data_IF_255997461840
#
_entry.id   IF_255997461840
#
_cell.length_a   1.000
_cell.length_b   1.000
_cell.length_c   1.000
_cell.angle_alpha   90.00
_cell.angle_beta   90.00
_cell.angle_gamma   90.00
#
_symmetry.space_group_name_H-M   'P 1'
#
loop_
_entity.id
_entity.type
_entity.pdbx_description
1 polymer ?
#
# COMPACT_ATOMS: atom_id res chain seq x y z
N UNK A 1 -34.10 27.57 0.00
CA UNK A 1 -32.77 28.36 -0.63
C UNK A 1 -32.05 28.75 0.46
N UNK A 2 -30.51 28.61 0.43
CA UNK A 2 -29.64 28.69 1.02
C UNK A 2 -29.17 28.47 2.45
N UNK A 3 -28.52 27.47 2.67
CA UNK A 3 -27.22 27.19 2.89
C UNK A 3 -26.24 28.50 2.23
N UNK A 4 -25.62 28.81 3.46
CA UNK A 4 -24.24 29.54 3.52
C UNK A 4 -23.96 29.78 5.35
N UNK A 5 -23.04 29.49 5.08
CA UNK A 5 -22.01 30.20 6.26
C UNK A 5 -22.27 30.35 7.84
N UNK A 6 -22.08 28.93 8.47
CA UNK A 6 -21.52 28.81 9.68
C UNK A 6 -19.79 29.59 10.01
N UNK A 7 -19.77 30.68 9.68
CA UNK A 7 -18.49 31.05 10.19
C UNK A 7 -18.03 32.64 10.20
N UNK A 8 -18.00 32.58 11.52
CA UNK A 8 -17.51 34.08 11.91
C UNK A 8 -17.84 34.25 13.36
N UNK A 9 -17.09 33.20 14.32
CA UNK A 9 -17.05 33.81 15.59
C UNK A 9 -15.83 32.62 16.05
N UNK A 10 -14.66 33.14 16.73
CA UNK A 10 -13.66 32.97 17.57
C UNK A 10 -12.01 32.54 16.65
N UNK A 11 -11.50 34.45 16.69
CA UNK A 11 -10.38 34.24 16.70
C UNK A 11 -9.96 35.45 17.69
N UNK A 12 -9.96 35.48 19.29
CA UNK A 12 -9.68 36.43 19.80
C UNK A 12 -9.31 36.22 21.28
N UNK A 13 -7.62 35.19 20.59
CA UNK A 13 -6.89 34.87 22.04
C UNK A 13 -6.20 35.88 22.63
N UNK A 14 -6.24 35.59 23.76
CA UNK A 14 -5.51 36.81 24.91
C UNK A 14 -4.16 36.96 24.76
N UNK A 15 -3.67 37.99 24.53
CA UNK A 15 -2.07 38.55 24.34
C UNK A 15 -2.11 39.56 25.98
N UNK A 16 -1.69 38.45 27.02
CA UNK A 16 -1.16 38.88 27.86
C UNK A 16 0.16 38.32 28.49
N UNK A 17 0.90 38.46 29.20
CA UNK A 17 1.96 38.40 29.94
C UNK A 17 3.05 37.71 29.80
N UNK A 18 4.10 37.76 28.81
CA UNK A 18 6.10 37.67 29.49
C UNK A 18 6.47 38.39 29.00
N UNK A 19 7.51 39.10 29.50
CA UNK A 19 8.90 40.06 29.50
C UNK A 19 9.68 39.27 28.71
N UNK A 20 9.30 39.06 27.62
CA UNK A 20 10.45 37.86 27.05
C UNK A 20 10.08 38.69 25.51
N UNK A 21 11.47 39.58 25.35
CA UNK A 21 11.33 40.72 24.08
C UNK A 21 11.66 39.57 22.77
N UNK A 22 11.18 40.28 22.00
CA UNK A 22 11.33 39.10 20.48
C UNK A 22 12.85 40.14 19.99
N UNK A 23 13.76 39.23 19.73
CA UNK A 23 15.09 39.21 19.23
C UNK A 23 14.74 39.02 17.88
N UNK A 24 14.79 39.80 16.84
CA UNK A 24 15.25 39.94 15.18
C UNK A 24 16.48 39.71 15.20
N UNK A 25 17.28 38.59 14.62
CA UNK A 25 18.49 38.46 14.31
C UNK A 25 18.82 39.21 13.03
N UNK A 26 19.93 38.93 12.60
CA UNK A 26 20.25 40.00 11.04
C UNK A 26 19.66 39.58 9.75
N UNK A 27 19.64 37.89 10.07
CA UNK A 27 18.95 37.64 9.39
C UNK A 27 17.57 37.42 8.17
N UNK A 28 17.14 38.30 9.79
CA UNK A 28 15.80 38.68 10.00
C UNK A 28 15.04 37.86 10.45
N UNK A 29 15.52 36.69 11.22
CA UNK A 29 14.49 36.05 11.73
C UNK A 29 14.40 36.21 13.46
N UNK A 30 13.10 35.92 13.68
CA UNK A 30 12.65 36.69 15.50
C UNK A 30 12.34 35.65 15.67
N UNK A 31 13.08 35.68 17.39
CA UNK A 31 12.65 34.70 18.20
C UNK A 31 12.81 34.66 19.68
N UNK A 32 11.91 34.25 20.51
CA UNK A 32 11.39 35.21 21.99
C UNK A 32 13.40 34.92 22.84
N UNK A 33 13.48 35.93 23.53
CA UNK A 33 14.57 36.02 24.13
C UNK A 33 14.99 35.27 24.95
N UNK A 34 14.39 34.53 25.09
CA UNK A 34 14.57 33.31 26.65
C UNK A 34 14.48 32.17 25.78
N UNK A 35 14.45 32.02 24.41
CA UNK A 35 14.57 30.26 23.45
C UNK A 35 16.05 30.86 23.20
N UNK A 36 16.34 31.85 22.58
CA UNK A 36 17.62 32.26 21.52
C UNK A 36 19.10 31.62 22.78
N UNK A 37 18.68 32.63 23.91
CA UNK A 37 19.82 32.63 25.20
C UNK A 37 19.99 31.27 26.09
N UNK A 38 19.33 30.05 25.25
CA UNK A 38 19.30 28.82 25.66
C UNK A 38 20.49 27.80 24.51
N UNK A 39 20.57 28.71 23.34
CA UNK A 39 20.96 28.10 22.10
C UNK A 39 22.64 28.72 22.78
N UNK A 40 23.74 27.48 22.37
CA UNK A 40 24.75 27.39 22.68
C UNK A 40 25.71 27.89 21.62
N UNK A 41 25.04 28.25 20.61
CA UNK A 41 25.57 28.71 19.12
C UNK A 41 25.46 30.00 18.68
N UNK A 42 26.55 31.47 18.46
CA UNK A 42 26.06 32.40 17.78
C UNK A 42 25.27 32.28 16.40
N UNK A 43 25.08 31.18 16.07
CA UNK A 43 24.12 30.87 15.00
C UNK A 43 22.95 31.27 15.26
N UNK A 44 22.12 31.66 13.71
CA UNK A 44 20.34 31.43 13.71
C UNK A 44 20.07 30.59 13.26
N UNK A 45 19.12 29.64 14.72
CA UNK A 45 18.66 28.73 14.63
C UNK A 45 17.85 28.28 13.64
N UNK A 46 17.35 29.38 12.14
CA UNK A 46 16.82 29.04 10.85
C UNK A 46 17.30 28.91 10.10
N UNK A 47 18.34 29.68 9.54
CA UNK A 47 19.32 29.75 8.77
C UNK A 47 20.64 29.30 9.05
N UNK A 48 21.14 29.03 9.93
CA UNK A 48 22.62 28.83 10.42
C UNK A 48 23.34 29.83 10.42
N UNK A 49 23.06 31.07 10.09
CA UNK A 49 23.85 32.62 9.78
C UNK A 49 24.86 32.57 10.88
N UNK A 50 26.36 32.44 10.97
CA UNK A 50 26.83 32.56 12.37
C UNK A 50 27.45 33.97 12.12
N UNK A 51 27.55 34.97 13.03
CA UNK A 51 27.87 36.70 13.08
C UNK A 51 29.75 36.41 13.38
N UNK A 52 30.20 35.78 13.64
CA UNK A 52 31.38 34.98 13.77
C UNK A 52 32.38 34.78 12.62
N UNK A 53 33.05 35.69 12.28
CA UNK A 53 33.58 35.34 11.12
C UNK A 53 34.47 34.44 11.13
N UNK A 54 34.12 33.51 9.66
CA UNK A 54 34.82 31.64 10.31
C UNK A 54 36.34 32.54 9.90
N UNK A 55 37.22 31.21 10.74
CA UNK A 55 38.42 30.98 10.65
C UNK A 55 38.97 30.81 8.90
N UNK A 56 39.74 30.89 8.19
CA UNK A 56 39.74 30.77 6.91
C UNK A 56 39.53 29.32 6.49
N UNK A 57 38.46 29.06 5.92
CA UNK A 57 38.09 28.03 5.18
C UNK A 57 39.45 27.25 4.32
N UNK A 58 39.46 26.07 4.69
CA UNK A 58 40.60 25.04 3.82
C UNK A 58 39.90 24.46 3.62
N UNK A 59 40.68 23.52 1.85
CA UNK A 59 40.21 22.11 1.33
C UNK A 59 40.75 20.96 2.47
N UNK A 60 39.56 20.25 2.75
CA UNK A 60 39.76 19.17 2.94
C UNK A 60 40.65 18.45 3.22
N UNK A 61 40.71 17.88 1.55
CA UNK A 61 41.77 17.01 1.19
C UNK A 61 43.16 17.56 1.10
N UNK A 62 43.50 18.82 0.50
CA UNK A 62 45.00 19.10 0.52
C UNK A 62 45.10 20.52 0.96
N UNK A 63 44.64 20.51 1.81
CA UNK A 63 44.77 22.02 2.95
C UNK A 63 44.89 23.31 2.54
N UNK A 64 44.33 23.31 0.91
CA UNK A 64 44.50 24.88 0.45
C UNK A 64 43.70 25.69 0.84
N UNK A 65 44.12 26.81 0.96
CA UNK A 65 43.24 28.27 1.37
C UNK A 65 42.67 29.04 -0.05
N UNK A 66 42.88 28.87 -1.61
CA UNK A 66 42.43 29.42 -2.41
C UNK A 66 41.36 28.86 -3.44
N UNK A 67 40.57 29.35 -3.94
CA UNK A 67 39.74 28.94 -4.90
C UNK A 67 38.90 27.43 -4.34
N UNK A 68 38.06 28.03 -3.46
CA UNK A 68 37.83 26.92 -2.26
C UNK A 68 35.84 27.17 -2.83
N UNK A 69 35.03 25.58 -3.04
CA UNK A 69 34.05 25.37 -3.16
C UNK A 69 33.63 24.23 -2.07
N UNK A 70 32.28 25.26 -1.62
CA UNK A 70 31.41 24.39 -0.90
C UNK A 70 30.41 23.51 -1.08
N UNK A 71 30.27 22.59 -1.02
CA UNK A 71 29.27 21.36 -1.21
C UNK A 71 27.84 22.14 -0.84
N UNK A 72 27.00 22.75 -1.55
CA UNK A 72 25.38 23.18 -0.59
C UNK A 72 24.80 21.94 -0.08
N UNK A 73 24.60 20.71 -0.46
CA UNK A 73 24.03 19.54 -0.15
C UNK A 73 24.50 18.92 1.11
N UNK A 74 26.33 18.95 1.41
CA UNK A 74 26.50 18.41 2.51
C UNK A 74 28.19 18.96 2.99
N UNK A 75 28.05 20.09 3.37
CA UNK A 75 28.85 21.58 3.56
C UNK A 75 30.35 20.86 3.35
N UNK A 76 30.89 19.94 2.56
CA UNK A 76 32.54 19.27 1.92
C UNK A 76 32.79 20.15 1.21
N UNK A 77 34.47 21.25 1.73
CA UNK A 77 35.36 21.98 1.31
C UNK A 77 36.43 21.71 0.66
N UNK A 78 36.00 21.66 -0.87
CA UNK A 78 37.23 20.92 -1.86
C UNK A 78 37.53 22.10 -2.46
N UNK A 79 39.22 22.01 -3.24
CA UNK A 79 39.84 23.32 -3.48
C UNK A 79 39.04 22.50 -5.34
N UNK A 80 39.14 24.21 -6.30
CA UNK A 80 38.64 24.23 -7.79
C UNK A 80 39.14 23.10 -8.50
N UNK A 81 39.19 23.29 -9.73
CA UNK A 81 39.62 22.20 -10.89
C UNK A 81 41.16 23.16 -11.15
N UNK A 82 41.19 23.94 -11.14
CA UNK A 82 42.60 24.52 -11.48
C UNK A 82 43.64 24.33 -10.46
N UNK A 83 43.01 23.58 -9.55
CA UNK A 83 44.04 23.50 -7.98
C UNK A 83 44.33 21.72 -8.09
N UNK A 84 43.63 21.40 -7.03
CA UNK A 84 43.35 19.51 -7.11
C UNK A 84 42.34 19.50 -7.58
N UNK A 85 41.21 20.19 -8.02
CA UNK A 85 39.93 19.53 -8.12
C UNK A 85 38.81 18.33 -7.13
N UNK A 86 39.42 18.97 -5.82
CA UNK A 86 38.56 18.36 -5.01
C UNK A 86 36.88 18.07 -4.60
N UNK A 87 36.84 19.63 -5.42
CA UNK A 87 35.05 19.49 -5.02
C UNK A 87 34.49 18.73 -6.39
N UNK A 88 35.00 18.53 -7.61
CA UNK A 88 34.58 17.58 -8.88
C UNK A 88 34.65 16.68 -8.16
N UNK A 89 35.81 15.77 -7.89
CA UNK A 89 36.20 14.59 -7.84
C UNK A 89 34.74 14.38 -6.22
N UNK A 90 34.75 14.66 -5.88
CA UNK A 90 33.65 15.10 -4.55
C UNK A 90 31.86 14.83 -5.03
N UNK A 91 32.05 15.44 -6.29
CA UNK A 91 30.20 15.46 -7.21
C UNK A 91 30.34 14.03 -7.87
N UNK A 92 31.74 13.42 -8.24
CA UNK A 92 31.96 12.37 -8.99
C UNK A 92 31.64 11.01 -8.01
N UNK A 93 31.60 11.33 -7.06
CA UNK A 93 31.98 10.40 -5.69
C UNK A 93 30.67 10.04 -5.23
N UNK A 94 29.83 11.32 -5.15
CA UNK A 94 28.45 11.34 -4.08
C UNK A 94 27.34 11.73 -4.65
N UNK A 95 27.47 12.14 -5.74
CA UNK A 95 26.11 12.58 -6.58
C UNK A 95 25.94 14.29 -5.93
N UNK A 96 26.69 14.75 -5.00
CA UNK A 96 26.10 16.44 -5.27
C UNK A 96 26.68 17.27 -6.33
N UNK A 97 25.72 16.99 -7.03
CA UNK A 97 25.53 18.21 -8.29
C UNK A 97 25.83 19.39 -8.11
N UNK A 98 26.03 20.09 -6.78
CA UNK A 98 25.92 21.82 -6.84
C UNK A 98 26.45 22.17 -5.81
N UNK A 99 27.41 23.45 -6.07
CA UNK A 99 28.89 23.97 -5.43
C UNK A 99 28.88 24.98 -5.26
N UNK A 100 28.88 25.99 -4.21
CA UNK A 100 29.17 27.12 -4.22
C UNK A 100 30.67 27.87 -3.60
N UNK A 101 30.84 28.74 -4.94
CA UNK A 101 32.23 28.84 -4.92
C UNK A 101 32.78 30.22 -3.67
N UNK A 102 33.26 30.03 -2.65
CA UNK A 102 33.28 30.57 -1.84
C UNK A 102 33.90 32.27 -2.06
N UNK A 103 34.53 32.60 -2.69
CA UNK A 103 35.01 33.96 -3.31
C UNK A 103 33.92 34.61 -3.92
N UNK A 104 33.01 34.17 -4.50
CA UNK A 104 32.21 34.82 -5.76
C UNK A 104 30.46 34.68 -5.08
N UNK A 105 30.24 34.00 -4.35
CA UNK A 105 29.05 33.44 -4.13
C UNK A 105 28.22 33.38 -5.04
N UNK A 106 28.93 32.24 -5.75
CA UNK A 106 28.16 31.72 -7.24
C UNK A 106 27.67 30.66 -6.83
N UNK A 107 26.64 29.71 -7.36
CA UNK A 107 26.53 28.32 -7.08
C UNK A 107 26.55 27.76 -8.65
N UNK A 108 27.43 26.38 -9.02
CA UNK A 108 28.02 25.93 -9.91
C UNK A 108 27.34 24.63 -10.22
N UNK A 109 26.46 24.40 -11.22
CA UNK A 109 25.93 22.99 -11.23
C UNK A 109 26.86 21.84 -11.88
N UNK A 110 26.97 20.79 -11.66
CA UNK A 110 28.00 20.07 -12.24
C UNK A 110 27.35 19.25 -13.66
N UNK A 111 26.15 18.99 -13.17
CA UNK A 111 25.28 18.40 -14.30
C UNK A 111 25.53 19.59 -15.73
N UNK A 112 24.72 20.64 -15.18
CA UNK A 112 24.48 21.36 -16.73
C UNK A 112 25.75 22.19 -16.80
N UNK A 113 26.89 21.88 -16.10
CA UNK A 113 28.31 22.76 -16.46
C UNK A 113 27.91 24.28 -16.84
N UNK A 114 27.33 24.95 -15.70
CA UNK A 114 27.04 26.13 -15.59
C UNK A 114 26.67 26.99 -14.39
N UNK A 115 27.10 27.98 -14.24
CA UNK A 115 26.42 28.71 -12.81
C UNK A 115 25.03 29.17 -12.97
N UNK A 116 24.77 28.81 -11.92
CA UNK A 116 22.97 28.84 -11.61
C UNK A 116 22.83 30.45 -11.70
N UNK A 117 21.99 30.72 -12.78
CA UNK A 117 21.57 32.33 -12.19
C UNK A 117 21.02 32.45 -10.76
N UNK A 118 20.82 33.57 -10.59
CA UNK A 118 20.48 33.85 -9.09
C UNK A 118 19.31 34.95 -9.52
N UNK A 119 17.95 33.81 -9.54
CA UNK A 119 16.70 35.30 -10.26
C UNK A 119 16.35 35.53 -8.17
N UNK A 120 16.83 36.79 -8.01
CA UNK A 120 16.61 37.76 -6.72
C UNK A 120 15.29 38.35 -7.13
N UNK A 121 14.30 37.69 -6.97
CA UNK A 121 12.86 38.43 -6.53
C UNK A 121 12.86 39.28 -5.94
N UNK A 122 12.90 40.80 -5.99
CA UNK A 122 12.46 41.97 -5.41
C UNK A 122 11.21 41.30 -4.64
N UNK A 123 10.94 41.52 -3.04
CA UNK A 123 9.72 41.62 -2.54
C UNK A 123 9.03 42.60 -2.64
N UNK A 124 9.19 43.62 -3.15
CA UNK A 124 8.45 44.53 -3.42
C UNK A 124 7.33 45.06 -4.71
N UNK A 125 8.10 44.37 -6.25
CA UNK A 125 7.32 44.29 -7.16
C UNK A 125 7.88 43.04 -8.15
N UNK A 126 7.30 42.30 -8.36
CA UNK A 126 7.25 40.92 -8.85
C UNK A 126 7.85 40.84 -10.25
N UNK A 127 8.29 41.54 -10.94
CA UNK A 127 9.31 42.22 -12.12
C UNK A 127 10.72 41.20 -11.76
N UNK A 128 10.95 40.22 -12.93
CA UNK A 128 12.41 39.83 -13.35
C UNK A 128 13.60 40.65 -13.94
N UNK A 129 14.31 41.01 -13.31
CA UNK A 129 15.41 42.10 -13.66
C UNK A 129 16.45 41.34 -14.10
N UNK A 130 16.90 41.02 -15.04
CA UNK A 130 18.15 40.61 -15.06
C UNK A 130 19.47 41.62 -14.88
N UNK A 131 20.27 41.62 -14.15
CA UNK A 131 21.44 42.48 -14.01
C UNK A 131 22.84 42.11 -15.19
N UNK A 132 22.23 43.45 -16.09
CA UNK A 132 23.13 43.89 -17.05
C UNK A 132 24.57 43.71 -16.33
N UNK A 133 25.32 42.83 -17.33
CA UNK A 133 26.91 43.20 -16.91
C UNK A 133 27.15 44.46 -17.36
N UNK A 134 28.34 45.20 -16.48
CA UNK A 134 28.82 46.14 -17.12
C UNK A 134 29.90 46.19 -17.78
N UNK A 135 29.12 46.78 -19.30
CA UNK A 135 30.37 46.79 -20.73
C UNK A 135 31.16 47.81 -20.47
N UNK A 136 32.11 47.44 -19.96
CA UNK A 136 33.50 48.50 -19.92
C UNK A 136 33.52 48.96 -21.50
N UNK A 137 33.00 50.08 -21.79
CA UNK A 137 33.84 50.37 -23.25
C UNK A 137 33.86 52.21 -23.27
N UNK A 138 34.23 52.72 -22.24
CA UNK A 138 34.76 54.13 -22.27
C UNK A 138 35.86 54.30 -23.30
N UNK A 139 36.02 55.02 -24.31
CA UNK A 139 36.51 55.52 -24.81
C UNK A 139 36.40 56.38 -25.88
N UNK A 140 36.67 57.81 -25.80
CA UNK A 140 37.04 58.71 -26.42
C UNK A 140 36.72 59.05 -27.29
N UNK A 141 36.31 60.63 -27.94
CA UNK A 141 37.07 61.49 -27.02
C UNK A 141 37.16 62.25 -29.07
N UNK A 142 35.93 63.03 -29.71
CA UNK A 142 36.63 64.06 -30.83
C UNK A 142 35.10 64.71 -30.92
N UNK A 143 35.30 66.78 -30.63
CA UNK A 143 34.91 67.62 -30.97
C UNK A 143 34.96 67.90 -31.81
N UNK A 144 33.73 68.88 -32.22
CA UNK A 144 33.75 69.84 -33.08
C UNK A 144 33.98 69.88 -34.85
N UNK A 145 33.01 69.61 -35.73
CA UNK A 145 32.99 69.87 -37.18
C UNK A 145 31.35 70.00 -37.35
N UNK A 146 31.17 71.33 -37.82
CA UNK A 146 29.72 72.01 -38.39
C UNK A 146 30.27 71.36 -39.53
N UNK A 147 29.60 70.42 -40.41
CA UNK A 147 29.24 69.83 -41.77
C UNK A 147 27.25 69.84 -42.21
N UNK A 148 26.60 70.93 -42.32
CA UNK A 148 25.45 71.06 -42.25
C UNK A 148 25.49 70.67 -43.94
N UNK A 149 25.02 69.14 -44.10
CA UNK A 149 24.54 68.99 -45.54
C UNK A 149 24.59 67.10 -45.15
N UNK A 150 24.35 66.27 -44.36
CA UNK A 150 24.44 65.15 -44.26
C UNK A 150 23.30 64.38 -43.37
N UNK A 151 22.41 65.33 -43.00
CA UNK A 151 20.94 64.44 -42.31
C UNK A 151 20.24 63.73 -43.13
N UNK A 152 19.75 64.11 -44.56
CA UNK A 152 19.50 63.39 -45.70
C UNK A 152 19.67 62.30 -46.18
N UNK A 153 20.91 62.21 -46.37
CA UNK A 153 22.01 61.07 -46.57
C UNK A 153 21.76 59.54 -45.48
N UNK A 154 22.23 60.14 -44.26
CA UNK A 154 21.93 59.72 -42.95
C UNK A 154 20.39 58.77 -42.81
N UNK A 155 19.44 59.86 -42.91
CA UNK A 155 18.24 58.93 -42.90
C UNK A 155 18.02 58.48 -43.87
N UNK A 156 18.48 58.15 -45.12
CA UNK A 156 18.12 57.54 -46.51
C UNK A 156 18.88 56.05 -45.83
N UNK A 157 20.66 56.60 -45.78
CA UNK A 157 20.96 55.53 -45.58
C UNK A 157 19.97 54.54 -43.86
N UNK A 158 20.08 54.89 -43.08
CA UNK A 158 18.99 54.23 -42.15
C UNK A 158 17.99 53.79 -42.27
N UNK A 159 17.22 54.57 -43.07
CA UNK A 159 15.80 53.66 -43.64
C UNK A 159 16.03 52.61 -44.13
N UNK A 160 17.19 52.26 -45.62
CA UNK A 160 17.78 51.54 -46.16
C UNK A 160 18.37 50.12 -44.98
N UNK A 161 18.57 50.15 -44.16
CA UNK A 161 19.18 49.83 -42.98
C UNK A 161 18.05 49.23 -41.92
N UNK A 162 17.04 50.21 -41.98
CA UNK A 162 15.88 49.63 -41.43
C UNK A 162 15.06 48.38 -42.29
N UNK A 163 14.66 48.61 -44.02
CA UNK A 163 14.21 48.09 -44.46
C UNK A 163 15.29 46.70 -44.47
N UNK A 164 16.60 46.22 -44.70
CA UNK A 164 17.21 45.16 -44.84
C UNK A 164 16.82 43.89 -43.38
N UNK A 165 16.77 45.11 -42.63
CA UNK A 165 16.43 44.59 -40.97
C UNK A 165 15.01 44.45 -40.42
N UNK A 166 14.18 44.82 -41.19
CA UNK A 166 13.17 44.28 -41.29
C UNK A 166 12.46 42.92 -42.44
N UNK A 167 13.36 43.01 -43.20
CA UNK A 167 13.06 41.65 -44.44
C UNK A 167 14.14 40.25 -43.50
N UNK A 168 15.42 40.78 -43.13
CA UNK A 168 15.61 39.92 -41.86
C UNK A 168 14.99 39.12 -41.14
N UNK A 169 14.54 40.04 -40.33
CA UNK A 169 13.41 39.60 -38.86
C UNK A 169 12.13 39.01 -39.55
N UNK A 170 11.34 38.92 -40.68
CA UNK A 170 10.70 38.44 -41.59
C UNK A 170 11.26 36.60 -42.10
N UNK A 171 12.39 36.93 -42.58
CA UNK A 171 13.11 35.56 -43.44
C UNK A 171 13.42 34.84 -41.30
N UNK A 172 14.00 35.37 -40.53
CA UNK A 172 13.83 34.61 -39.14
C UNK A 172 12.47 34.15 -38.74
N UNK A 173 11.52 34.76 -38.34
CA UNK A 173 10.61 34.90 -38.21
C UNK A 173 9.69 33.18 -39.19
N UNK A 174 10.19 33.53 -40.63
CA UNK A 174 9.47 32.20 -41.59
C UNK A 174 10.16 31.38 -41.04
N UNK A 175 11.41 31.50 -40.81
CA UNK A 175 12.13 29.93 -40.48
C UNK A 175 11.72 29.41 -38.99
N UNK A 176 11.81 29.85 -38.24
CA UNK A 176 11.23 29.79 -36.87
C UNK A 176 9.83 29.26 -36.97
N UNK A 177 8.47 29.68 -37.67
CA UNK A 177 7.86 29.02 -37.65
C UNK A 177 7.77 27.96 -38.99
N UNK A 178 8.50 27.78 -40.07
CA UNK A 178 9.35 26.35 -40.53
C UNK A 178 9.49 25.22 -39.46
N UNK A 179 10.41 25.46 -38.23
CA UNK A 179 11.07 24.97 -37.45
C UNK A 179 9.63 24.43 -36.79
N UNK A 180 9.03 25.41 -35.97
CA UNK A 180 8.36 25.17 -35.25
C UNK A 180 6.53 24.12 -35.67
N UNK A 181 6.69 24.56 -37.03
CA UNK A 181 5.49 22.85 -37.47
C UNK A 181 6.13 21.69 -37.90
N UNK A 182 7.43 21.95 -38.46
CA UNK A 182 8.28 20.74 -38.62
C UNK A 182 8.16 19.71 -37.12
N UNK A 183 8.44 20.23 -36.71
CA UNK A 183 8.89 19.53 -35.01
C UNK A 183 7.24 19.38 -34.32
N UNK A 184 6.72 20.12 -34.50
CA UNK A 184 5.19 20.14 -34.36
C UNK A 184 4.93 18.81 -34.70
N UNK A 185 4.33 19.11 -36.07
CA UNK A 185 3.82 17.56 -36.71
C UNK A 185 4.92 16.20 -36.54
N UNK A 186 6.19 16.23 -35.96
CA UNK A 186 7.19 15.33 -35.84
C UNK A 186 6.60 14.87 -34.84
N UNK A 187 6.42 15.68 -33.75
CA UNK A 187 5.86 14.95 -32.25
C UNK A 187 4.26 14.49 -32.51
N UNK A 188 3.59 14.90 -32.86
CA UNK A 188 1.85 14.76 -32.97
C UNK A 188 2.23 13.42 -33.27
N UNK A 189 2.90 12.92 -35.24
CA UNK A 189 2.75 11.64 -35.49
C UNK A 189 3.46 10.84 -34.84
N UNK A 190 4.54 10.99 -33.51
CA UNK A 190 5.13 10.50 -32.21
C UNK A 190 4.42 9.91 -31.26
N UNK A 191 3.40 11.28 -31.03
CA UNK A 191 2.25 11.36 -30.24
C UNK A 191 1.10 10.13 -30.32
N UNK A 192 0.37 10.00 -31.57
CA UNK A 192 -0.43 9.36 -32.29
C UNK A 192 0.00 8.05 -32.71
N UNK A 193 1.28 7.73 -32.75
CA UNK A 193 1.59 6.06 -32.90
C UNK A 193 2.24 5.92 -31.51
N UNK A 194 2.44 6.21 -30.55
CA UNK A 194 2.54 5.96 -29.01
C UNK A 194 1.27 5.59 -28.32
N UNK A 195 0.08 6.23 -28.68
CA UNK A 195 -1.48 6.25 -28.46
C UNK A 195 -1.58 4.69 -29.09
N UNK A 196 -1.68 4.94 -30.12
CA UNK A 196 -2.01 3.56 -31.11
C UNK A 196 -1.67 2.21 -30.90
N UNK A 197 -0.45 2.45 -30.08
CA UNK A 197 0.74 1.62 -29.77
C UNK A 197 -0.08 1.00 -28.24
N UNK A 198 0.17 1.82 -27.57
CA UNK A 198 -0.35 2.03 -26.09
C UNK A 198 -1.90 1.51 -26.12
N UNK A 199 -2.72 1.40 -27.04
CA UNK A 199 -4.05 1.09 -27.40
C UNK A 199 -4.42 -0.28 -27.28
N UNK A 200 -3.30 -0.42 -28.25
CA UNK A 200 -3.18 -1.86 -29.00
C UNK A 200 -3.04 -2.94 -27.94
N UNK A 201 -1.80 -2.80 -27.25
CA UNK A 201 -1.51 -3.43 -25.77
C UNK A 201 -2.18 -3.67 -24.86
N UNK A 202 -3.17 -2.26 -24.70
CA UNK A 202 -3.96 -2.35 -23.86
C UNK A 202 -5.32 -3.30 -23.96
N UNK A 203 -5.79 -3.09 -25.02
CA UNK A 203 -6.77 -4.06 -25.68
C UNK A 203 -6.39 -5.26 -25.37
N UNK A 204 -5.05 -5.58 -25.78
CA UNK A 204 -4.70 -6.99 -26.04
C UNK A 204 -4.36 -7.80 -24.18
N UNK A 205 -4.44 -7.19 -23.64
CA UNK A 205 -4.06 -6.91 -22.52
C UNK A 205 -5.40 -7.70 -21.61
N UNK A 206 -6.76 -6.43 -22.23
CA UNK A 206 -7.81 -6.65 -21.60
C UNK A 206 -8.24 -7.92 -21.76
N UNK A 207 -8.57 -8.37 -23.03
CA UNK A 207 -8.28 -9.81 -23.75
C UNK A 207 -8.28 -10.98 -23.29
N UNK A 208 -6.74 -11.17 -22.92
CA UNK A 208 -6.48 -12.01 -22.41
C UNK A 208 -6.65 -12.19 -21.00
N UNK A 209 -6.85 -10.83 -20.24
CA UNK A 209 -7.74 -11.02 -18.87
C UNK A 209 -9.36 -11.66 -18.48
N UNK A 210 -9.96 -11.15 -19.75
CA UNK A 210 -10.89 -11.42 -19.78
C UNK A 210 -11.53 -13.37 -20.09
N UNK A 211 -10.75 -13.35 -21.29
CA UNK A 211 -10.03 -14.89 -21.63
C UNK A 211 -9.88 -15.63 -19.75
N UNK A 212 -9.53 -15.33 -19.18
CA UNK A 212 -8.35 -15.69 -18.02
C UNK A 212 -9.83 -15.66 -17.40
N UNK A 213 -10.33 -15.32 -16.53
CA UNK A 213 -11.69 -14.22 -16.19
C UNK A 213 -12.80 -15.85 -16.97
N UNK A 214 -13.05 -15.96 -17.55
CA UNK A 214 -14.03 -16.50 -18.29
C UNK A 214 -13.91 -18.10 -18.42
N UNK A 215 -12.69 -18.66 -18.51
CA UNK A 215 -12.33 -19.53 -18.21
C UNK A 215 -12.74 -20.07 -16.64
N UNK A 216 -12.09 -19.56 -15.87
CA UNK A 216 -12.10 -19.53 -14.52
C UNK A 216 -13.32 -19.61 -13.92
N UNK A 217 -14.31 -19.14 -14.41
CA UNK A 217 -16.11 -18.93 -14.36
C UNK A 217 -16.48 -20.00 -14.92
N UNK A 218 -16.11 -20.84 -16.21
CA UNK A 218 -16.90 -21.92 -16.75
C UNK A 218 -16.18 -23.41 -15.63
N UNK A 219 -14.99 -23.08 -15.33
CA UNK A 219 -14.14 -24.22 -14.18
C UNK A 219 -14.95 -24.11 -12.82
N UNK A 220 -15.63 -22.90 -12.35
CA UNK A 220 -16.42 -23.13 -11.22
C UNK A 220 -17.86 -23.38 -11.52
N UNK A 221 -18.46 -22.65 -12.39
CA UNK A 221 -20.08 -23.54 -12.86
C UNK A 221 -20.18 -25.22 -13.07
N UNK A 222 -18.70 -25.84 -13.74
CA UNK A 222 -18.62 -27.08 -13.83
C UNK A 222 -18.46 -27.70 -12.17
N UNK A 223 -18.02 -27.22 -11.66
CA UNK A 223 -17.51 -27.75 -10.03
C UNK A 223 -18.84 -27.44 -9.40
N UNK A 224 -19.91 -26.43 -9.76
CA UNK A 224 -20.85 -26.06 -8.77
C UNK A 224 -21.48 -27.05 -9.44
N UNK A 225 -21.67 -27.39 -10.11
CA UNK A 225 -23.19 -28.10 -11.00
C UNK A 225 -22.87 -29.88 -10.93
N UNK A 226 -20.99 -30.39 -10.85
CA UNK A 226 -20.84 -31.61 -10.03
C UNK A 226 -21.82 -31.83 -8.19
N UNK A 227 -20.84 -30.56 -7.54
CA UNK A 227 -21.30 -30.45 -6.03
C UNK A 227 -22.80 -30.51 -6.26
N UNK A 228 -23.61 -29.88 -6.38
CA UNK A 228 -24.85 -30.08 -6.75
C UNK A 228 -25.75 -31.37 -6.87
N UNK A 229 -25.51 -31.50 -8.41
CA UNK A 229 -25.48 -33.50 -8.93
C UNK A 229 -25.52 -33.97 -7.52
N UNK A 230 -23.89 -34.36 -6.63
CA UNK A 230 -23.67 -35.04 -5.64
C UNK A 230 -24.40 -35.00 -4.04
N UNK A 231 -24.70 -33.69 -4.65
CA UNK A 231 -25.18 -32.85 -2.96
C UNK A 231 -27.27 -33.78 -3.07
N UNK A 232 -27.71 -33.79 -3.99
CA UNK A 232 -28.73 -34.35 -5.07
C UNK A 232 -29.18 -35.53 -4.49
N UNK A 233 -27.81 -36.54 -4.65
CA UNK A 233 -27.44 -38.20 -4.79
C UNK A 233 -27.28 -38.61 -3.28
N UNK A 234 -26.39 -37.61 -2.31
CA UNK A 234 -26.40 -37.76 -1.63
C UNK A 234 -27.98 -37.85 -0.55
N UNK A 235 -28.58 -36.57 -0.51
CA UNK A 235 -30.03 -36.57 0.35
C UNK A 235 -30.60 -37.47 -0.49
N UNK A 236 -30.85 -38.00 -1.21
CA UNK A 236 -31.98 -39.09 -1.56
C UNK A 236 -31.30 -39.84 -1.55
N UNK A 237 -29.85 -40.25 -1.50
CA UNK A 237 -29.75 -41.75 -0.83
C UNK A 237 -29.75 -41.57 1.30
N UNK A 238 -29.68 -40.60 1.63
CA UNK A 238 -30.20 -40.24 3.20
C UNK A 238 -31.34 -40.87 3.51
N UNK A 239 -32.94 -40.13 2.35
CA UNK A 239 -33.55 -40.25 2.82
C UNK A 239 -34.14 -41.60 2.77
N UNK A 240 -33.86 -42.54 1.54
CA UNK A 240 -34.09 -43.82 1.24
C UNK A 240 -33.58 -44.67 2.87
N UNK A 241 -32.82 -44.18 3.37
CA UNK A 241 -31.90 -44.58 4.38
C UNK A 241 -32.66 -44.77 5.89
N UNK A 242 -33.24 -43.17 5.94
CA UNK A 242 -34.45 -42.98 7.29
C UNK A 242 -35.59 -43.70 6.77
N UNK A 243 -36.11 -43.76 5.83
CA UNK A 243 -37.59 -44.44 5.74
C UNK A 243 -36.89 -46.25 5.76
N UNK A 244 -36.10 -46.64 5.34
CA UNK A 244 -35.45 -48.15 5.90
C UNK A 244 -35.44 -47.96 7.26
N UNK A 245 -34.51 -47.37 8.17
CA UNK A 245 -34.60 -47.57 9.13
C UNK A 245 -36.11 -47.48 10.20
N UNK A 246 -37.17 -46.47 9.80
CA UNK A 246 -38.63 -46.60 10.10
C UNK A 246 -39.33 -47.56 10.13
N UNK A 247 -39.00 -48.23 8.85
CA UNK A 247 -39.61 -49.41 8.24
C UNK A 247 -39.19 -50.56 9.00
N UNK A 248 -37.49 -50.78 9.27
CA UNK A 248 -37.33 -51.64 10.33
C UNK A 248 -37.71 -51.62 12.11
N UNK A 249 -37.58 -49.86 12.30
CA UNK A 249 -38.15 -50.19 13.75
C UNK A 249 -39.57 -50.08 14.25
N UNK A 250 -40.55 -49.82 12.71
CA UNK A 250 -41.86 -50.60 13.29
C UNK A 250 -42.26 -51.66 12.74
N UNK A 251 -41.44 -52.76 12.23
CA UNK A 251 -41.35 -54.00 11.98
C UNK A 251 -40.99 -54.57 13.66
N UNK A 252 -40.20 -54.11 14.30
CA UNK A 252 -39.28 -54.50 15.48
C UNK A 252 -40.44 -54.48 16.35
N UNK A 253 -40.95 -52.92 16.10
CA UNK A 253 -42.06 -52.99 17.43
C UNK A 253 -43.14 -53.65 17.32
N UNK A 254 -43.91 -54.27 16.04
CA UNK A 254 -44.67 -54.76 15.54
C UNK A 254 -44.34 -56.36 16.48
N UNK A 255 -43.61 -56.75 16.05
CA UNK A 255 -42.53 -58.07 16.50
C UNK A 255 -42.24 -58.16 18.24
N UNK A 256 -42.42 -56.68 18.71
CA UNK A 256 -42.03 -56.80 20.51
C UNK A 256 -43.48 -57.33 21.09
N UNK A 257 -44.37 -56.10 20.44
CA UNK A 257 -45.96 -56.18 20.83
C UNK A 257 -46.41 -57.76 20.73
N UNK A 258 -46.43 -59.13 19.49
CA UNK A 258 -46.21 -59.88 19.40
C UNK A 258 -45.82 -60.97 20.62
N UNK A 259 -44.64 -60.84 20.57
CA UNK A 259 -43.76 -60.98 21.80
C UNK A 259 -44.76 -61.11 23.30
N UNK A 260 -44.49 -60.03 23.30
CA UNK A 260 -44.99 -59.65 24.47
C UNK A 260 -46.63 -60.59 25.02
N UNK A 261 -47.75 -59.86 24.45
CA UNK A 261 -48.95 -60.42 24.51
C UNK A 261 -48.82 -62.03 24.31
N UNK A 262 -47.84 -62.54 23.69
CA UNK A 262 -47.62 -64.34 23.70
C UNK A 262 -47.11 -64.75 25.04
N UNK A 263 -46.19 -64.01 25.59
CA UNK A 263 -45.63 -64.10 27.03
C UNK A 263 -47.23 -63.80 27.93
N UNK A 264 -47.64 -62.62 27.78
CA UNK A 264 -48.76 -62.66 28.77
C UNK A 264 -49.82 -63.53 29.06
N UNK A 265 -50.32 -64.14 27.88
CA UNK A 265 -50.92 -65.45 27.46
C UNK A 265 -50.56 -66.71 27.94
N UNK A 266 -48.90 -66.69 28.04
CA UNK A 266 -48.70 -68.30 28.43
C UNK A 266 -48.38 -67.69 30.18
N UNK A 267 -47.71 -66.62 30.26
CA UNK A 267 -48.27 -66.27 31.81
C UNK A 267 -49.39 -66.31 32.80
N UNK A 268 -50.15 -65.81 31.73
CA UNK A 268 -52.10 -66.33 32.32
C UNK A 268 -52.07 -67.86 32.25
N UNK A 269 -51.82 -68.31 31.35
CA UNK A 269 -51.82 -70.20 31.10
C UNK A 269 -51.29 -71.27 32.06
N UNK A 270 -49.57 -70.37 32.53
CA UNK A 270 -49.63 -70.54 34.05
C UNK A 270 -49.59 -70.48 35.06
N UNK A 271 -50.12 -69.05 35.23
CA UNK A 271 -51.30 -68.69 36.30
C UNK A 271 -52.50 -69.49 36.61
N UNK A 272 -53.08 -69.74 35.75
CA UNK A 272 -54.26 -70.43 35.76
C UNK A 272 -54.06 -72.00 36.24
N UNK A 273 -52.89 -72.83 35.57
CA UNK A 273 -52.46 -74.03 36.07
C UNK A 273 -51.68 -74.00 37.47
N UNK A 274 -51.07 -72.66 37.82
CA UNK A 274 -50.83 -72.52 39.51
C UNK A 274 -51.51 -72.92 40.30
N UNK A 275 -53.05 -72.20 40.00
CA UNK A 275 -54.33 -72.03 40.33
C UNK A 275 -55.23 -73.49 40.71
N UNK A 276 -54.66 -74.18 39.67
CA UNK A 276 -55.31 -75.64 39.57
C UNK A 276 -54.58 -76.68 40.19
N UNK A 277 -53.55 -76.48 40.22
CA UNK A 277 -52.53 -77.15 41.24
C UNK A 277 -52.63 -76.91 42.78
N UNK A 278 -52.80 -75.80 43.09
CA UNK A 278 -52.53 -75.19 44.12
C UNK A 278 -54.76 -75.80 44.79
N UNK A 279 -55.56 -75.59 43.98
CA UNK A 279 -56.82 -76.14 43.82
C UNK A 279 -56.99 -77.92 44.31
N UNK A 280 -56.04 -78.59 43.69
CA UNK A 280 -55.57 -79.99 43.60
C UNK A 280 -55.15 -80.47 44.81
N UNK A 281 -54.17 -79.54 45.05
CA UNK A 281 -53.25 -80.10 46.64
C UNK A 281 -54.28 -79.45 48.10
N UNK A 282 -55.05 -78.02 47.57
CA UNK A 282 -55.56 -78.03 48.93
C UNK A 282 -56.75 -79.82 48.70
N UNK A 283 -57.18 -79.58 47.83
CA UNK A 283 -58.18 -81.15 47.58
C UNK A 283 -57.30 -81.96 48.30
N UNK A 284 -56.07 -82.78 48.04
CA UNK A 284 -55.63 -83.38 48.17
C UNK A 284 -54.99 -83.31 49.47
N UNK A 285 -54.62 -82.22 50.17
CA UNK A 285 -54.42 -81.36 51.66
C UNK A 285 -55.54 -81.71 52.25
N UNK A 286 -56.47 -81.77 51.70
CA UNK A 286 -58.30 -81.74 52.87
C UNK A 286 -58.32 -83.02 53.10
N UNK A 287 -57.80 -83.95 51.49
CA UNK A 287 -58.10 -85.69 51.79
C UNK A 287 -56.46 -85.70 52.90
N UNK A 288 -55.51 -85.33 52.20
CA UNK A 288 -53.98 -85.66 53.16
C UNK A 288 -53.95 -84.75 54.73
N UNK A 289 -54.89 -84.37 55.10
CA UNK A 289 -55.65 -83.58 56.50
C UNK A 289 -55.92 -84.79 57.46
N UNK A 290 -56.51 -85.73 56.66
CA UNK A 290 -57.02 -86.85 57.33
C UNK A 290 -55.93 -88.10 57.35
N UNK A 291 -54.87 -88.00 56.72
CA UNK A 291 -53.95 -89.15 56.31
C UNK A 291 -52.59 -88.79 55.74
N UNK A 292 -52.18 -87.77 56.37
CA UNK A 292 -50.31 -88.10 56.96
C UNK A 292 -50.33 -87.91 58.62
N UNK A 293 -50.24 -89.21 58.81
CA UNK A 293 -48.88 -89.07 59.64
C UNK A 293 -48.37 -89.70 58.70
N UNK A 294 -46.98 -88.97 59.29
CA UNK A 294 -45.57 -89.70 58.35
C UNK A 294 -45.21 -89.78 56.97
N UNK A 295 -43.86 -88.34 57.26
CA UNK A 295 -42.45 -88.55 57.27
C UNK A 295 -42.03 -88.76 55.95
N UNK A 296 -41.77 -88.14 55.12
CA UNK A 296 -40.68 -87.50 54.45
C UNK A 296 -40.00 -88.70 53.45
N UNK A 297 -40.13 -88.56 52.09
CA UNK A 297 -38.79 -88.36 51.09
C UNK A 297 -39.39 -87.36 49.56
N UNK A 298 -37.89 -87.09 49.11
CA UNK A 298 -37.60 -86.26 48.15
C UNK A 298 -36.40 -85.30 48.30
N UNK A 299 -35.19 -85.58 47.49
CA UNK A 299 -35.61 -85.45 46.35
C UNK A 299 -34.64 -86.09 45.04
N UNK A 300 -35.35 -85.54 43.77
CA UNK A 300 -35.08 -85.88 42.50
C UNK A 300 -33.59 -85.26 41.86
N UNK A 301 -32.98 -85.58 40.92
CA UNK A 301 -31.90 -85.35 40.19
C UNK A 301 -31.33 -84.01 39.87
N UNK A 302 -30.62 -83.17 39.58
CA UNK A 302 -29.90 -82.24 39.03
C UNK A 302 -28.97 -82.49 38.02
N UNK A 303 -28.89 -81.74 36.68
CA UNK A 303 -27.42 -81.93 36.43
C UNK A 303 -26.30 -81.75 36.62
N UNK A 304 -25.17 -82.31 35.96
CA UNK A 304 -23.83 -81.44 35.84
C UNK A 304 -23.33 -81.75 34.53
N UNK A 305 -22.81 -81.07 33.58
CA UNK A 305 -22.05 -80.87 32.53
C UNK A 305 -21.94 -80.12 31.84
N UNK A 306 -21.37 -78.47 32.05
CA UNK A 306 -19.38 -78.37 31.92
C UNK A 306 -19.50 -77.88 30.44
N UNK A 307 -18.31 -76.60 29.91
CA UNK A 307 -18.04 -76.21 28.90
C UNK A 307 -17.84 -74.72 28.49
N UNK A 308 -17.06 -73.90 29.14
CA UNK A 308 -15.60 -73.78 29.13
C UNK A 308 -16.10 -72.84 27.61
N UNK A 309 -15.41 -71.54 27.50
CA UNK A 309 -14.28 -71.05 27.01
C UNK A 309 -14.02 -70.58 25.21
N UNK A 310 -14.35 -69.95 24.99
CA UNK A 310 -13.20 -69.21 24.19
C UNK A 310 -13.17 -67.91 23.42
N UNK A 311 -12.37 -66.78 24.04
CA UNK A 311 -11.23 -66.17 23.54
C UNK A 311 -11.73 -66.01 21.86
N UNK A 312 -11.23 -64.45 21.41
CA UNK A 312 -11.24 -63.82 19.86
C UNK A 312 -11.45 -62.86 20.03
N UNK A 313 -10.24 -61.42 19.88
CA UNK A 313 -9.29 -61.30 19.51
C UNK A 313 -10.02 -60.37 18.58
N UNK A 314 -9.84 -58.93 19.05
CA UNK A 314 -10.07 -57.79 18.19
C UNK A 314 -8.97 -57.28 17.68
N UNK A 315 -8.56 -57.13 16.34
CA UNK A 315 -7.99 -56.70 15.59
C UNK A 315 -8.08 -55.64 14.31
N UNK A 316 -7.81 -54.60 13.76
CA UNK A 316 -7.86 -53.93 12.88
C UNK A 316 -8.60 -52.29 13.19
N UNK A 317 -7.70 -51.59 13.65
CA UNK A 317 -7.82 -49.85 12.56
C UNK A 317 -6.32 -49.72 12.56
N UNK A 318 -6.21 -49.64 11.30
CA UNK A 318 -5.09 -48.62 10.96
C UNK A 318 -5.62 -47.71 9.78
N UNK A 319 -5.21 -46.59 10.17
CA UNK A 319 -5.27 -45.27 9.23
C UNK A 319 -4.69 -44.99 8.21
N UNK A 320 -5.41 -44.39 7.33
CA UNK A 320 -4.72 -43.21 6.55
C UNK A 320 -4.30 -43.77 5.14
N UNK A 321 -4.49 -42.59 4.03
CA UNK A 321 -4.28 -42.01 2.65
C UNK A 321 -3.17 -43.24 1.72
N UNK A 322 -4.11 -43.23 0.67
CA UNK A 322 -4.31 -41.51 -0.37
C UNK A 322 -5.01 -42.10 -1.18
#
# INVERSE_FOLDING_TARGET
>A
MLWEMFLTLHVAERLDQDMGGILTTICNHSFHCSCISKWTDSSCPVCRYCQQQPEKSICIVCQTSENLWICVLCGFVGCGRYKGGHAIQHWKETQHCYSLELDTQRVWDYVGDNYVHRLIQSKTDGKLVELNSPNVHAYDGCGGCDCADSGVSEALLNSKVEAIVNEYNELLATQLENQNLFFGTLLEEVEEETEREISKAVKKAIAQKLQKFQAKLDRCIKEKKFLDDLNENLVKNQEIWKAKILEIEEREKMALKIKDDKIQHLEEQLRDLMVSLEAGNTVEQLCISNELKDEAFLPILVESSSGKSSKGGKKANNQRKN
#
